data_IF_023104479368
#
_entry.id   IF_023104479368
#
_cell.length_a   1.000
_cell.length_b   1.000
_cell.length_c   1.000
_cell.angle_alpha   90.00
_cell.angle_beta   90.00
_cell.angle_gamma   90.00
#
_symmetry.space_group_name_H-M   'P 1'
#
loop_
_entity.id
_entity.type
_entity.pdbx_description
1 polymer ?
#
# COMPACT_ATOMS: atom_id res chain seq x y z
N UNK A 1 -0.26 -16.62 0.16
CA UNK A 1 -1.91 -16.87 0.32
C UNK A 1 -2.42 -18.21 0.46
N UNK A 2 -3.47 -18.29 0.59
CA UNK A 2 -4.31 -19.23 1.11
C UNK A 2 -5.78 -19.07 0.49
N UNK A 3 -5.95 -17.45 -0.17
CA UNK A 3 -7.41 -17.56 -0.21
C UNK A 3 -7.64 -18.35 -2.05
N UNK A 4 -8.57 -18.08 -2.01
CA UNK A 4 -9.07 -18.25 -3.71
C UNK A 4 -8.79 -17.52 -4.81
N UNK A 5 -8.54 -18.36 -6.11
CA UNK A 5 -8.00 -17.91 -7.15
C UNK A 5 -9.28 -16.52 -7.92
N UNK A 6 -9.01 -15.46 -7.57
CA UNK A 6 -9.80 -14.64 -8.41
C UNK A 6 -10.07 -14.30 -10.05
N UNK A 7 -8.96 -15.04 -10.76
CA UNK A 7 -8.80 -15.42 -12.27
C UNK A 7 -9.29 -16.40 -12.72
N UNK A 8 -10.44 -17.10 -12.52
CA UNK A 8 -11.13 -18.09 -12.85
C UNK A 8 -10.22 -19.41 -13.21
N UNK A 9 -8.88 -19.45 -12.68
CA UNK A 9 -8.05 -20.09 -14.07
C UNK A 9 -7.19 -19.54 -15.05
N UNK A 10 -7.74 -18.57 -15.46
CA UNK A 10 -6.75 -17.86 -16.39
C UNK A 10 -5.57 -17.25 -15.65
N UNK A 11 -4.19 -17.31 -16.58
CA UNK A 11 -3.20 -16.38 -16.51
C UNK A 11 -3.48 -15.10 -16.58
N UNK A 12 -2.68 -13.94 -15.83
CA UNK A 12 -2.74 -12.50 -16.30
C UNK A 12 -0.93 -11.88 -15.76
N UNK A 13 -0.99 -11.05 -17.12
CA UNK A 13 0.67 -10.29 -17.01
C UNK A 13 0.30 -9.10 -16.48
N UNK A 14 1.97 -8.70 -15.81
CA UNK A 14 2.05 -7.61 -15.47
C UNK A 14 1.27 -6.32 -16.21
N UNK A 15 1.30 -6.57 -17.65
CA UNK A 15 0.63 -5.50 -18.10
C UNK A 15 -0.70 -5.32 -18.39
N UNK A 16 -1.22 -6.69 -17.71
CA UNK A 16 -2.95 -6.83 -17.18
C UNK A 16 -2.94 -6.12 -16.83
N UNK A 17 -2.53 -6.23 -15.09
CA UNK A 17 -2.59 -5.90 -13.81
C UNK A 17 -2.48 -4.34 -14.26
N UNK A 18 -1.21 -3.63 -14.54
CA UNK A 18 -1.38 -2.53 -14.78
C UNK A 18 -2.31 -1.37 -15.32
N UNK A 19 -3.12 -2.18 -16.44
CA UNK A 19 -4.38 -2.20 -17.40
C UNK A 19 -5.54 -1.79 -16.67
N UNK A 20 -5.58 -2.51 -15.55
CA UNK A 20 -7.06 -2.90 -14.90
C UNK A 20 -6.98 -2.15 -13.77
N UNK A 21 -5.69 -1.76 -13.17
CA UNK A 21 -6.06 -1.30 -11.58
C UNK A 21 -5.59 0.09 -11.86
N UNK A 22 -5.20 0.31 -13.15
CA UNK A 22 -4.54 1.63 -13.47
C UNK A 22 -2.99 2.32 -12.61
N UNK A 23 -2.11 1.15 -12.33
CA UNK A 23 -0.73 1.58 -11.95
C UNK A 23 -0.18 2.83 -12.31
N UNK A 24 0.39 3.82 -12.21
CA UNK A 24 1.46 4.23 -13.15
C UNK A 24 2.59 3.81 -13.84
N UNK A 25 3.19 2.97 -13.51
CA UNK A 25 4.09 2.12 -13.97
C UNK A 25 4.08 0.39 -13.02
N UNK A 26 4.47 -0.17 -13.82
CA UNK A 26 5.04 -2.17 -13.45
C UNK A 26 6.52 -2.04 -13.94
N UNK A 27 7.36 -2.31 -13.02
CA UNK A 27 9.00 -2.86 -13.35
C UNK A 27 8.77 -4.19 -12.71
N UNK A 28 9.77 -4.58 -13.76
CA UNK A 28 10.30 -6.05 -13.62
C UNK A 28 11.85 -5.71 -13.56
N UNK A 29 11.96 -6.79 -12.62
CA UNK A 29 13.80 -6.98 -12.52
C UNK A 29 14.25 -7.93 -13.72
N UNK A 30 15.35 -7.60 -14.50
CA UNK A 30 15.50 -8.17 -15.33
C UNK A 30 16.19 -9.81 -15.50
N UNK A 31 16.40 -10.14 -14.56
CA UNK A 31 16.47 -11.41 -13.82
C UNK A 31 15.67 -12.43 -13.35
N UNK A 32 14.35 -11.74 -13.42
CA UNK A 32 12.50 -12.57 -13.03
C UNK A 32 12.87 -13.54 -14.42
N UNK A 33 12.60 -14.91 -14.34
CA UNK A 33 12.61 -15.63 -15.83
C UNK A 33 10.95 -15.68 -16.16
N UNK A 34 10.51 -15.79 -17.53
CA UNK A 34 8.85 -15.85 -17.36
C UNK A 34 8.27 -16.61 -16.48
N UNK A 35 8.70 -17.61 -16.14
CA UNK A 35 8.09 -18.63 -15.68
C UNK A 35 7.55 -17.75 -14.45
N UNK A 36 8.69 -17.37 -13.76
CA UNK A 36 8.58 -16.28 -12.26
C UNK A 36 7.82 -15.30 -12.33
N UNK A 37 7.78 -14.28 -13.83
CA UNK A 37 6.68 -12.94 -13.93
C UNK A 37 5.37 -13.78 -13.88
N UNK A 38 5.27 -15.17 -14.33
CA UNK A 38 4.18 -15.59 -14.27
C UNK A 38 3.30 -15.73 -13.12
N UNK A 39 3.80 -16.65 -12.53
CA UNK A 39 3.41 -16.96 -11.13
C UNK A 39 3.09 -15.88 -10.13
N UNK A 40 4.55 -14.77 -10.59
CA UNK A 40 4.12 -12.97 -9.73
C UNK A 40 2.93 -12.58 -10.12
N UNK A 41 2.86 -12.73 -11.35
CA UNK A 41 1.76 -11.73 -11.57
C UNK A 41 0.54 -12.23 -11.25
N UNK A 42 0.09 -13.73 -11.50
CA UNK A 42 -1.08 -14.60 -11.11
C UNK A 42 -0.95 -14.00 -9.48
N UNK A 43 -0.01 -14.26 -8.66
CA UNK A 43 0.09 -13.76 -7.38
C UNK A 43 -0.59 -12.65 -7.09
N UNK A 44 -0.10 -11.64 -7.55
CA UNK A 44 -0.07 -10.68 -7.41
C UNK A 44 -1.81 -9.89 -7.61
N UNK A 45 -2.28 -10.02 -8.95
CA UNK A 45 -3.42 -9.87 -9.09
C UNK A 45 -4.56 -10.61 -8.14
N UNK A 46 -4.56 -12.04 -7.46
CA UNK A 46 -5.31 -12.00 -6.48
C UNK A 46 -5.08 -11.53 -5.15
N UNK A 47 -3.89 -11.41 -4.91
CA UNK A 47 -3.49 -10.33 -3.56
C UNK A 47 -4.14 -9.32 -3.88
N UNK A 48 -4.21 -8.48 -4.85
CA UNK A 48 -4.91 -6.86 -5.07
C UNK A 48 -6.35 -7.06 -5.11
N UNK A 49 -7.12 -8.73 -5.28
CA UNK A 49 -8.54 -8.40 -5.15
C UNK A 49 -8.95 -8.98 -3.72
N UNK A 50 -8.04 -9.60 -3.39
CA UNK A 50 -8.24 -10.07 -1.85
C UNK A 50 -8.33 -8.56 -0.92
N UNK A 51 -7.42 -7.74 -1.13
CA UNK A 51 -7.78 -6.08 -0.93
C UNK A 51 -8.98 -5.37 -0.91
N UNK A 52 -8.96 -5.59 -2.45
CA UNK A 52 -10.45 -4.78 -2.89
C UNK A 52 -11.35 -5.40 -1.95
N UNK A 53 -11.45 -6.65 -1.79
CA UNK A 53 -13.18 -7.44 -1.02
C UNK A 53 -12.76 -7.32 0.24
N UNK A 54 -11.49 -7.05 1.30
CA UNK A 54 -11.28 -7.05 2.61
C UNK A 54 -11.93 -5.52 2.94
N UNK A 55 -11.15 -4.68 1.81
CA UNK A 55 -12.07 -3.11 2.01
C UNK A 55 -12.78 -2.25 1.00
N UNK A 56 -13.90 -2.96 0.63
CA UNK A 56 -14.97 -3.05 -0.35
C UNK A 56 -14.66 -1.57 -1.29
N UNK A 57 -12.98 -1.64 -1.59
CA UNK A 57 -13.11 -0.50 -2.61
C UNK A 57 -13.41 -0.63 -4.01
N UNK A 58 -13.19 0.14 -4.99
CA UNK A 58 -12.90 -0.37 -6.27
C UNK A 58 -11.60 -0.58 -6.89
N UNK A 59 -11.33 -1.16 -8.12
CA UNK A 59 -10.27 -1.29 -8.71
C UNK A 59 -9.16 -0.27 -9.06
N UNK A 60 -9.81 0.88 -9.39
CA UNK A 60 -8.60 2.08 -8.84
C UNK A 60 -7.99 2.47 -8.06
N UNK A 61 -9.14 2.36 -6.77
CA UNK A 61 -8.23 3.11 -5.44
C UNK A 61 -6.89 2.09 -4.90
N UNK A 62 -6.51 0.89 -5.93
CA UNK A 62 -5.68 0.08 -4.91
C UNK A 62 -4.03 0.48 -5.72
N UNK A 63 -4.00 1.13 -6.89
CA UNK A 63 -3.23 2.33 -7.30
C UNK A 63 -3.29 3.83 -6.83
N UNK A 64 -4.38 4.05 -5.93
CA UNK A 64 -4.21 5.73 -5.41
C UNK A 64 -4.70 5.68 -6.78
N UNK A 65 -5.57 5.64 -7.23
CA UNK A 65 -6.04 6.38 -8.01
C UNK A 65 -5.09 6.88 -9.54
N UNK A 66 -4.18 5.98 -9.72
CA UNK A 66 -2.89 6.04 -11.11
C UNK A 66 -1.25 6.55 -10.73
N UNK A 67 -1.59 6.95 -8.92
CA UNK A 67 -0.19 8.03 -8.37
C UNK A 67 0.71 6.60 -8.18
N UNK A 68 0.70 5.48 -7.90
CA UNK A 68 1.11 4.23 -7.18
C UNK A 68 1.94 3.16 -8.77
N UNK A 69 2.88 3.11 -7.99
CA UNK A 69 3.80 2.35 -9.18
C UNK A 69 4.42 1.32 -8.41
N UNK A 70 4.21 -0.28 -9.43
CA UNK A 70 5.32 -1.18 -8.85
C UNK A 70 6.35 -1.32 -9.06
N UNK A 71 7.09 -2.14 -8.11
CA UNK A 71 8.59 -3.08 -8.68
C UNK A 71 8.04 -4.28 -8.13
N UNK A 72 8.59 -5.38 -9.34
CA UNK A 72 9.26 -6.45 -9.10
C UNK A 72 10.16 -7.17 -8.82
N UNK A 73 10.44 -7.82 -8.34
CA UNK A 73 12.39 -8.50 -8.36
C UNK A 73 13.07 -7.91 -8.75
N UNK A 74 12.80 -5.91 -8.37
CA UNK A 74 13.94 -4.56 -8.48
C UNK A 74 13.44 -3.44 -7.64
N UNK A 75 14.68 -3.17 -7.40
CA UNK A 75 14.52 -1.71 -6.44
C UNK A 75 14.09 -1.96 -4.98
N UNK A 76 14.35 -2.97 -4.28
CA UNK A 76 14.55 -3.61 -3.42
C UNK A 76 15.76 -3.16 -1.96
N UNK A 77 15.30 -2.65 -1.28
CA UNK A 77 16.69 -2.59 -0.09
C UNK A 77 16.87 -3.93 0.09
N UNK A 78 18.25 -3.78 0.47
CA UNK A 78 19.18 -4.64 0.94
C UNK A 78 18.35 -5.23 2.76
N UNK A 79 17.74 -6.80 2.62
CA UNK A 79 17.60 -7.10 3.52
C UNK A 79 16.33 -7.11 3.62
N UNK A 80 15.09 -6.36 2.31
CA UNK A 80 13.92 -6.27 3.29
C UNK A 80 13.03 -6.73 1.56
N UNK A 81 11.69 -7.81 2.26
CA UNK A 81 11.09 -8.45 1.79
C UNK A 81 10.48 -7.60 0.25
N UNK A 82 10.26 -6.23 1.04
CA UNK A 82 8.85 -5.30 0.65
C UNK A 82 9.33 -4.00 1.20
N UNK A 83 9.12 -2.35 -0.01
CA UNK A 83 8.95 -1.73 0.86
C UNK A 83 8.17 -0.37 0.16
N UNK A 84 7.48 0.22 0.74
CA UNK A 84 7.58 1.02 0.25
C UNK A 84 8.44 2.38 -0.20
N UNK A 85 8.51 3.50 -1.45
CA UNK A 85 9.54 4.42 -1.74
C UNK A 85 8.79 5.74 -1.66
N UNK A 86 8.60 6.36 -0.55
CA UNK A 86 7.67 7.33 -0.56
C UNK A 86 7.93 8.41 -1.67
N UNK A 87 9.03 9.17 -1.92
CA UNK A 87 9.77 10.05 -3.36
C UNK A 87 9.24 9.58 -4.08
N UNK A 88 9.37 8.18 -4.59
CA UNK A 88 8.82 7.53 -6.04
C UNK A 88 7.55 7.34 -5.88
N UNK A 89 6.72 7.01 -4.80
CA UNK A 89 5.39 6.85 -4.71
C UNK A 89 5.21 5.14 -5.56
N UNK A 90 6.13 4.23 -5.08
CA UNK A 90 6.62 2.60 -5.70
C UNK A 90 6.58 2.01 -4.42
N UNK A 91 5.63 0.81 -4.94
CA UNK A 91 5.84 -0.35 -3.71
C UNK A 91 6.91 -1.20 -4.73
N UNK A 92 8.05 -1.99 -3.69
CA UNK A 92 8.83 -2.26 -4.07
C UNK A 92 8.61 -4.06 -3.47
N UNK A 93 8.67 -5.15 -4.51
CA UNK A 93 8.56 -6.28 -3.79
C UNK A 93 9.54 -7.43 -4.06
N UNK A 94 10.62 -8.42 -3.23
CA UNK A 94 10.90 -9.03 -3.47
C UNK A 94 10.74 -10.36 -4.04
N UNK A 95 10.91 -10.89 -5.01
CA UNK A 95 10.27 -12.45 -5.60
C UNK A 95 9.91 -13.00 -4.64
N UNK A 96 10.32 -13.42 -3.29
CA UNK A 96 9.44 -14.11 -2.10
C UNK A 96 9.01 -13.21 -1.13
N UNK A 97 8.27 -12.01 -1.09
CA UNK A 97 7.61 -11.32 -0.85
C UNK A 97 6.24 -11.67 -0.91
N UNK A 98 5.41 -12.27 0.45
CA UNK A 98 4.42 -12.85 0.45
C UNK A 98 3.16 -12.08 0.41
N UNK A 99 1.94 -11.95 0.32
CA UNK A 99 1.02 -11.69 0.08
C UNK A 99 0.52 -10.33 1.00
N UNK A 100 0.69 -10.87 2.06
CA UNK A 100 0.57 -10.05 3.45
C UNK A 100 1.45 -8.60 3.19
N UNK A 101 2.82 -8.76 2.49
CA UNK A 101 4.01 -7.66 2.65
C UNK A 101 3.37 -6.63 1.69
N UNK A 102 2.88 -7.52 0.59
CA UNK A 102 2.09 -6.35 -0.79
C UNK A 102 0.86 -5.20 0.53
N UNK A 103 -0.20 -5.99 1.13
CA UNK A 103 -0.80 -5.24 2.15
C UNK A 103 -0.43 -4.28 2.57
N UNK A 104 1.00 -4.99 3.41
CA UNK A 104 1.79 -3.86 4.53
C UNK A 104 1.95 -2.62 4.13
N UNK A 105 2.86 -3.00 2.52
CA UNK A 105 3.53 -1.84 2.30
C UNK A 105 2.67 -0.51 1.20
N UNK A 106 1.77 -1.19 1.09
CA UNK A 106 0.03 -0.81 -0.03
C UNK A 106 -0.78 0.43 1.27
N UNK A 107 -0.55 0.06 3.25
CA UNK A 107 -0.98 0.79 3.83
C UNK A 107 -0.20 1.73 3.90
N UNK A 108 1.30 1.52 4.09
CA UNK A 108 2.01 2.93 4.02
C UNK A 108 2.05 4.02 2.72
N UNK A 109 1.83 3.19 1.45
CA UNK A 109 1.75 4.23 -0.06
C UNK A 109 0.33 4.87 0.62
N UNK A 110 -0.94 4.67 0.86
CA UNK A 110 -1.97 5.10 1.13
C UNK A 110 -1.96 6.43 2.14
N UNK A 111 -1.34 5.97 3.50
CA UNK A 111 -0.72 6.94 4.51
C UNK A 111 -0.54 8.23 4.06
N UNK A 112 0.70 7.76 3.16
CA UNK A 112 1.07 8.45 2.75
C UNK A 112 0.30 9.53 1.47
N UNK A 113 -0.28 8.95 0.85
CA UNK A 113 -1.57 9.59 -0.16
C UNK A 113 -2.31 10.37 0.49
N UNK A 114 -2.87 10.36 1.63
CA UNK A 114 -4.16 10.65 2.18
C UNK A 114 -3.49 12.12 2.70
N UNK A 115 -2.10 12.05 2.80
CA UNK A 115 -1.59 13.34 4.04
C UNK A 115 -1.68 14.45 3.20
N UNK A 116 -1.99 14.46 2.12
CA UNK A 116 -2.22 15.47 1.22
C UNK A 116 -3.60 16.02 1.60
N UNK A 117 -4.49 15.62 1.39
CA UNK A 117 -5.55 15.92 2.07
C UNK A 117 -6.40 15.94 3.71
N UNK A 118 -5.86 15.29 4.24
CA UNK A 118 -6.00 15.25 5.74
C UNK A 118 -5.05 16.24 6.63
N UNK A 119 -3.73 16.94 6.14
CA UNK A 119 -3.07 17.80 6.46
C UNK A 119 -3.69 19.35 5.81
N UNK A 120 -3.87 20.24 6.56
CA UNK A 120 -3.95 21.16 6.30
C UNK A 120 -2.55 21.97 5.67
N UNK A 121 -1.41 21.60 6.23
CA UNK A 121 -0.19 21.99 5.13
C UNK A 121 0.73 20.85 5.23
N UNK A 122 0.60 19.90 4.18
CA UNK A 122 1.05 18.98 3.79
C UNK A 122 2.10 18.75 3.04
N UNK A 123 3.54 18.26 4.05
CA UNK A 123 4.77 18.01 2.68
C UNK A 123 5.05 16.60 2.27
N UNK A 124 5.56 17.26 0.75
CA UNK A 124 5.57 16.10 0.02
C UNK A 124 6.06 14.45 0.75
N UNK A 125 7.02 14.40 1.92
CA UNK A 125 7.58 13.22 2.09
C UNK A 125 6.71 12.36 3.48
N UNK A 126 5.51 13.74 3.92
CA UNK A 126 5.04 13.20 5.58
C UNK A 126 3.77 12.21 5.13
N UNK A 127 3.90 11.52 6.31
CA UNK A 127 2.59 10.62 6.34
C UNK A 127 1.63 11.06 7.38
N UNK A 128 0.64 10.86 6.81
CA UNK A 128 -1.00 11.42 7.92
C UNK A 128 -0.37 10.91 8.81
N UNK A 129 -0.62 9.92 9.52
CA UNK A 129 -0.48 8.73 10.72
C UNK A 129 0.97 9.53 11.30
N UNK A 130 2.32 9.66 11.37
CA UNK A 130 2.87 10.48 11.57
C UNK A 130 2.39 11.84 12.46
N UNK A 131 2.01 12.86 10.80
CA UNK A 131 1.73 14.55 11.38
C UNK A 131 0.38 14.28 12.09
N UNK A 132 -0.74 13.33 12.17
CA UNK A 132 -1.22 13.64 13.36
C UNK A 132 -0.76 12.92 14.65
N UNK A 133 0.36 12.57 14.78
CA UNK A 133 1.16 11.90 15.98
C UNK A 133 1.74 13.01 16.46
N UNK A 134 2.21 13.87 15.88
CA UNK A 134 3.18 15.44 15.81
C UNK A 134 1.92 16.47 15.68
N UNK A 135 1.14 16.35 16.16
CA UNK A 135 -0.40 17.15 16.67
C UNK A 135 -0.36 18.17 15.30
N UNK A 136 -0.04 17.70 14.20
CA UNK A 136 -0.26 18.44 13.04
C UNK A 136 -1.86 18.99 12.60
N UNK A 137 -2.14 20.30 12.12
CA UNK A 137 -3.27 20.75 11.78
C UNK A 137 -3.99 20.05 10.70
N UNK A 138 -5.35 19.43 10.88
CA UNK A 138 -5.91 18.69 9.86
C UNK A 138 -6.88 19.55 9.40
N UNK A 139 -7.26 19.51 8.04
CA UNK A 139 -8.11 20.01 7.02
C UNK A 139 -9.62 19.47 7.82
N UNK A 140 -10.36 20.95 8.50
CA UNK A 140 -11.86 20.25 8.44
C UNK A 140 -12.72 19.97 7.59
N UNK A 141 -12.83 18.28 7.63
CA UNK A 141 -13.56 17.78 7.37
C UNK A 141 -14.15 16.22 7.76
N UNK A 142 -15.60 16.06 7.66
CA UNK A 142 -15.95 14.89 8.18
C UNK A 142 -15.24 13.36 8.31
N UNK A 143 -14.95 12.92 7.23
CA UNK A 143 -13.93 11.61 6.62
C UNK A 143 -12.36 11.96 7.12
N UNK A 144 -11.55 13.39 7.78
CA UNK A 144 -10.21 13.73 8.73
C UNK A 144 -10.93 13.39 10.02
N UNK A 145 -11.80 13.72 10.33
CA UNK A 145 -12.44 13.42 11.59
C UNK A 145 -12.36 12.13 12.19
N UNK A 146 -12.99 11.08 11.59
CA UNK A 146 -13.20 9.86 11.32
C UNK A 146 -11.78 9.38 11.29
N UNK A 147 -11.13 9.36 10.33
CA UNK A 147 -9.51 9.07 10.11
C UNK A 147 -8.96 9.38 11.52
N UNK A 148 -8.91 10.65 12.22
CA UNK A 148 -8.59 10.97 13.33
C UNK A 148 -8.77 9.66 14.32
N UNK A 149 -10.32 9.67 14.52
CA UNK A 149 -10.52 8.64 15.21
C UNK A 149 -10.17 7.33 15.81
N UNK A 150 -9.90 6.93 14.26
CA UNK A 150 -9.25 5.32 13.76
C UNK A 150 -7.91 5.57 14.35
N UNK A 151 -6.77 6.90 14.09
CA UNK A 151 -5.58 6.61 14.80
C UNK A 151 -5.54 6.78 15.91
N UNK A 152 -6.50 7.91 16.61
CA UNK A 152 -6.58 7.61 18.04
C UNK A 152 -6.75 6.12 18.68
N UNK A 153 -7.66 5.40 18.06
CA UNK A 153 -7.92 4.11 18.45
C UNK A 153 -6.40 2.76 18.49
N UNK A 154 -6.05 3.16 17.11
CA UNK A 154 -4.69 2.42 16.96
C UNK A 154 -3.60 2.48 17.50
N UNK A 155 -3.16 4.38 17.83
CA UNK A 155 -1.76 4.46 18.25
C UNK A 155 -1.80 4.66 20.24
N UNK A 156 -2.86 5.44 20.60
CA UNK A 156 -2.86 5.21 21.53
C UNK A 156 -3.62 4.58 22.66
N UNK A 157 -3.14 5.07 24.07
CA UNK A 157 -3.27 3.81 25.16
C UNK A 157 -5.10 3.97 25.25
N UNK A 158 -6.04 3.03 26.29
CA UNK A 158 -7.61 3.07 26.19
C UNK A 158 -7.77 4.56 27.01
N UNK A 159 -6.62 5.48 27.39
CA UNK A 159 -7.28 7.11 27.95
C UNK A 159 -6.86 7.97 27.08
N UNK A 160 -6.31 7.69 25.69
CA UNK A 160 -6.12 8.65 25.01
C UNK A 160 -4.82 9.42 24.91
N UNK A 161 -4.49 9.38 26.16
CA UNK A 161 -2.87 10.27 26.42
C UNK A 161 -1.97 9.82 26.14
N UNK A 162 -1.37 8.85 26.01
CA UNK A 162 -0.10 8.56 25.47
C UNK A 162 0.15 7.35 24.19
N UNK A 163 1.42 7.31 23.48
CA UNK A 163 1.33 6.01 22.37
C UNK A 163 1.12 4.97 23.20
N UNK A 164 0.58 3.94 22.26
CA UNK A 164 0.55 2.58 22.82
C UNK A 164 1.47 1.94 22.75
N UNK A 165 1.74 0.49 23.65
CA UNK A 165 3.17 -0.09 23.70
C UNK A 165 3.43 -0.74 22.21
N UNK A 166 2.49 -1.20 20.82
CA UNK A 166 2.31 -1.05 19.98
C UNK A 166 3.13 -0.11 18.70
N UNK A 167 2.97 1.11 19.50
CA UNK A 167 3.59 2.81 19.00
C UNK A 167 4.94 2.65 18.94
N UNK A 168 4.95 2.19 20.20
CA UNK A 168 6.53 2.61 20.46
C UNK A 168 7.46 1.09 20.84
N UNK A 169 7.32 0.37 20.00
CA UNK A 169 8.71 -0.80 19.54
C UNK A 169 8.86 -0.90 18.33
#
# INVERSE_FOLDING_TARGET
RNGQSHRDGADVSFQDIRRLFGFQSITVGRWVTAAEQQIAANLFFDALYDLIDILQINERVVSLNGSLSLAFGTGGQKHANAHYHSAKRQLALAKNAGGGALAHEWFHAFDHYISQRFLSAPKPLLFASQAWLDDAELVEHPLNLRLADCFQLMFLDADGSAPNDYVLR
#
